data_IF_971492670819
#
_entry.id   IF_971492670819
#
_cell.length_a   1.000
_cell.length_b   1.000
_cell.length_c   1.000
_cell.angle_alpha   90.00
_cell.angle_beta   90.00
_cell.angle_gamma   90.00
#
_symmetry.space_group_name_H-M   'P 1'
#
loop_
_entity.id
_entity.type
_entity.pdbx_description
1 polymer ?
#
# COMPACT_ATOMS: atom_id res chain seq x y z
N UNK A 1 -50.88 -8.43 19.03
CA UNK A 1 -49.36 -8.07 18.78
C UNK A 1 -48.95 -7.33 18.37
N UNK A 2 -48.03 -6.76 18.72
CA UNK A 2 -47.28 -5.35 17.98
C UNK A 2 -46.47 -6.34 17.01
N UNK A 3 -45.94 -5.69 15.88
CA UNK A 3 -45.01 -5.59 14.60
C UNK A 3 -43.77 -5.74 15.31
N UNK A 4 -43.29 -5.16 16.75
CA UNK A 4 -42.35 -5.18 17.19
C UNK A 4 -42.07 -6.47 18.07
N UNK A 5 -42.91 -6.74 18.74
CA UNK A 5 -42.70 -8.49 19.57
C UNK A 5 -42.26 -9.32 18.25
N UNK A 6 -43.13 -9.15 17.00
CA UNK A 6 -43.06 -10.09 15.85
C UNK A 6 -41.38 -9.77 15.50
N UNK A 7 -40.89 -9.21 15.93
CA UNK A 7 -39.89 -9.00 15.10
C UNK A 7 -38.36 -9.26 16.21
N UNK A 8 -39.41 -9.16 17.67
CA UNK A 8 -38.15 -9.26 18.45
C UNK A 8 -38.11 -11.36 18.57
N UNK A 9 -39.36 -11.77 18.34
CA UNK A 9 -39.88 -13.50 18.05
C UNK A 9 -38.90 -13.71 17.19
N UNK A 10 -38.91 -13.12 15.73
CA UNK A 10 -38.37 -13.61 14.63
C UNK A 10 -36.68 -13.61 14.85
N UNK A 11 -36.05 -12.48 15.82
CA UNK A 11 -34.88 -12.72 16.21
C UNK A 11 -34.09 -13.74 17.26
N UNK A 12 -35.40 -14.02 17.99
CA UNK A 12 -35.11 -14.64 19.39
C UNK A 12 -35.01 -16.29 18.71
N UNK A 13 -35.62 -16.53 17.44
CA UNK A 13 -36.16 -18.07 17.02
C UNK A 13 -34.84 -18.04 15.86
N UNK A 14 -34.00 -16.52 15.36
CA UNK A 14 -32.75 -16.61 14.85
C UNK A 14 -31.85 -17.06 15.27
N UNK A 15 -31.59 -16.33 16.29
CA UNK A 15 -30.71 -16.25 17.53
C UNK A 15 -30.64 -17.77 17.89
N UNK A 16 -31.70 -18.33 18.31
CA UNK A 16 -31.90 -20.06 18.77
C UNK A 16 -31.63 -20.75 17.58
N UNK A 17 -32.17 -20.77 16.61
CA UNK A 17 -31.39 -21.75 15.60
C UNK A 17 -29.83 -21.76 15.19
N UNK A 18 -29.42 -19.96 15.10
CA UNK A 18 -27.70 -20.12 15.35
C UNK A 18 -27.39 -20.56 16.80
N UNK A 19 -28.03 -20.96 17.40
CA UNK A 19 -27.31 -21.24 18.89
C UNK A 19 -28.20 -22.31 18.79
N UNK A 20 -28.85 -23.29 18.66
CA UNK A 20 -29.10 -24.75 18.93
C UNK A 20 -28.42 -25.32 17.12
N UNK A 21 -27.86 -25.00 16.51
CA UNK A 21 -27.60 -25.74 14.99
C UNK A 21 -25.70 -24.91 14.94
N UNK A 22 -25.05 -24.98 16.01
CA UNK A 22 -23.78 -24.25 15.73
C UNK A 22 -22.27 -24.96 14.64
N UNK A 23 -22.47 -26.44 14.91
CA UNK A 23 -21.91 -27.01 14.40
C UNK A 23 -22.64 -27.15 12.73
N UNK A 24 -23.71 -27.36 12.60
CA UNK A 24 -24.52 -27.21 11.49
C UNK A 24 -24.60 -26.27 10.29
N UNK A 25 -24.47 -25.13 11.08
CA UNK A 25 -24.52 -23.89 10.35
C UNK A 25 -23.12 -23.36 9.73
N UNK A 26 -22.24 -23.60 10.52
CA UNK A 26 -20.39 -24.22 10.12
C UNK A 26 -19.91 -25.50 9.04
N UNK A 27 -20.60 -26.60 9.59
CA UNK A 27 -20.39 -27.86 8.89
C UNK A 27 -20.99 -27.95 7.74
N UNK A 28 -22.55 -27.85 7.68
CA UNK A 28 -23.65 -28.37 6.65
C UNK A 28 -23.74 -27.01 6.36
N UNK A 29 -23.99 -25.92 6.70
CA UNK A 29 -25.09 -24.74 6.35
C UNK A 29 -24.61 -24.04 5.13
N UNK A 30 -25.82 -23.77 3.87
CA UNK A 30 -25.58 -23.13 2.63
C UNK A 30 -24.12 -22.32 2.18
N UNK A 31 -23.56 -21.43 3.47
CA UNK A 31 -22.52 -20.93 3.13
C UNK A 31 -21.28 -21.55 4.18
N UNK A 32 -21.28 -23.20 4.11
CA UNK A 32 -20.51 -23.96 4.65
C UNK A 32 -19.70 -24.44 3.79
N UNK A 33 -18.21 -23.91 3.87
CA UNK A 33 -16.89 -24.29 2.32
C UNK A 33 -15.99 -24.85 3.89
N UNK A 34 -14.93 -25.76 2.96
CA UNK A 34 -13.73 -25.79 3.53
C UNK A 34 -13.13 -24.59 2.93
N UNK A 35 -12.31 -24.35 4.09
CA UNK A 35 -10.87 -23.29 3.88
C UNK A 35 -9.69 -23.61 4.16
N UNK A 36 -8.78 -23.16 3.31
CA UNK A 36 -7.33 -23.91 3.28
C UNK A 36 -6.52 -22.53 3.70
N UNK A 37 -5.41 -22.71 4.11
CA UNK A 37 -4.22 -21.71 5.33
C UNK A 37 -3.47 -21.61 3.89
N UNK A 38 -3.27 -20.72 3.18
CA UNK A 38 -2.14 -20.48 2.18
C UNK A 38 -0.94 -21.02 2.55
N UNK A 39 -0.41 -20.74 4.00
CA UNK A 39 0.86 -20.89 4.36
C UNK A 39 1.33 -22.01 4.82
N UNK A 40 0.40 -22.54 5.70
CA UNK A 40 0.25 -23.83 6.53
C UNK A 40 -0.26 -24.92 5.63
N UNK A 41 -1.20 -24.99 4.92
CA UNK A 41 -1.83 -25.96 4.28
C UNK A 41 -2.73 -26.75 5.21
N UNK A 42 -3.01 -26.18 6.29
CA UNK A 42 -4.50 -26.41 7.27
C UNK A 42 -5.42 -26.26 6.54
N UNK A 43 -6.76 -27.77 6.71
CA UNK A 43 -8.20 -27.27 6.19
C UNK A 43 -9.13 -27.23 6.96
N UNK A 44 -9.73 -26.42 7.11
CA UNK A 44 -10.98 -25.96 8.37
C UNK A 44 -12.43 -25.68 7.66
N UNK A 45 -13.66 -25.93 8.72
CA UNK A 45 -14.57 -25.88 7.62
C UNK A 45 -15.32 -23.91 8.68
N UNK A 46 -15.58 -23.64 7.59
CA UNK A 46 -15.87 -22.04 7.49
C UNK A 46 -17.34 -22.10 7.16
N UNK A 47 -17.96 -20.98 7.97
CA UNK A 47 -19.35 -20.62 6.95
C UNK A 47 -18.83 -19.17 6.14
N UNK A 48 -18.83 -18.70 5.51
CA UNK A 48 -18.41 -17.46 4.52
C UNK A 48 -19.79 -17.05 4.41
N UNK A 49 -19.58 -15.95 4.89
CA UNK A 49 -21.48 -14.78 4.20
C UNK A 49 -20.47 -13.49 4.04
N UNK A 50 -20.39 -13.17 2.31
CA UNK A 50 -19.79 -12.00 1.37
C UNK A 50 -21.29 -10.81 2.30
N UNK A 51 -20.40 -9.94 2.49
CA UNK A 51 -21.13 -8.57 2.98
C UNK A 51 -22.03 -7.90 1.28
N UNK A 52 -22.99 -7.99 0.94
CA UNK A 52 -24.00 -7.00 -0.48
C UNK A 52 -23.04 -6.05 -0.66
N UNK A 53 -22.11 -6.00 -1.94
CA UNK A 53 -21.36 -4.43 -2.20
C UNK A 53 -20.76 -3.94 -1.42
N UNK A 54 -19.84 -4.76 -0.85
CA UNK A 54 -18.29 -4.83 -0.63
C UNK A 54 -17.46 -5.91 -0.88
N UNK A 55 -15.96 -5.67 -0.97
CA UNK A 55 -15.01 -6.26 -1.03
C UNK A 55 -14.64 -7.48 -0.02
N UNK A 56 -15.53 -7.19 1.11
CA UNK A 56 -15.38 -8.13 2.17
C UNK A 56 -16.53 -9.31 2.68
N UNK A 57 -15.89 -9.86 4.13
CA UNK A 57 -16.88 -11.09 4.16
C UNK A 57 -16.37 -11.76 5.62
N UNK A 58 -17.49 -12.06 6.08
CA UNK A 58 -17.42 -12.34 7.56
C UNK A 58 -17.12 -13.70 7.56
N UNK A 59 -16.07 -14.27 8.01
CA UNK A 59 -16.06 -16.01 8.02
C UNK A 59 -15.92 -16.21 9.81
N UNK A 60 -17.07 -17.22 9.67
CA UNK A 60 -17.18 -17.92 11.09
C UNK A 60 -16.65 -18.99 11.04
N UNK A 61 -15.82 -20.02 12.20
CA UNK A 61 -15.38 -21.26 12.74
C UNK A 61 -15.44 -20.95 13.98
N UNK A 62 -15.30 -22.57 14.02
CA UNK A 62 -15.61 -23.19 15.31
C UNK A 62 -14.59 -22.71 16.22
N UNK A 63 -14.90 -22.38 17.75
CA UNK A 63 -13.76 -22.31 18.91
C UNK A 63 -12.74 -22.46 19.27
N UNK A 64 -12.70 -23.84 18.61
CA UNK A 64 -11.54 -24.57 18.90
C UNK A 64 -10.77 -24.37 17.21
N UNK A 65 -11.04 -23.73 16.42
CA UNK A 65 -10.24 -23.43 15.06
C UNK A 65 -10.04 -22.28 14.90
N UNK A 66 -9.42 -21.47 15.43
CA UNK A 66 -9.09 -19.60 15.42
C UNK A 66 -8.25 -19.50 14.33
N UNK A 67 -8.91 -18.60 13.52
CA UNK A 67 -7.67 -18.01 12.64
C UNK A 67 -7.08 -16.52 13.21
N UNK A 68 -5.80 -16.46 12.77
CA UNK A 68 -4.91 -15.63 13.03
C UNK A 68 -5.45 -14.49 11.74
N UNK A 69 -5.72 -12.61 12.60
CA UNK A 69 -5.40 -11.78 11.82
C UNK A 69 -4.20 -11.78 10.97
N UNK A 70 -4.37 -11.26 9.80
CA UNK A 70 -2.89 -11.33 8.75
C UNK A 70 -2.58 -12.78 7.91
N UNK A 71 -3.38 -13.85 8.52
CA UNK A 71 -3.75 -14.99 7.53
C UNK A 71 -4.35 -15.04 6.37
N UNK A 72 -3.71 -15.58 5.12
CA UNK A 72 -4.80 -15.52 3.98
C UNK A 72 -5.09 -17.28 3.82
N UNK A 73 -6.46 -17.35 3.10
CA UNK A 73 -7.36 -18.27 3.21
C UNK A 73 -7.48 -18.35 1.75
N UNK A 74 -7.74 -19.37 1.14
CA UNK A 74 -8.41 -20.02 0.01
C UNK A 74 -10.12 -20.68 0.08
N UNK A 75 -11.02 -20.02 -0.39
CA UNK A 75 -12.15 -21.04 -0.65
C UNK A 75 -12.53 -20.80 -1.75
N UNK A 76 -12.88 -22.01 -2.78
CA UNK A 76 -12.94 -22.37 -4.12
C UNK A 76 -12.91 -20.64 -4.87
N UNK A 77 -11.63 -21.11 -5.27
CA UNK A 77 -10.50 -20.17 -5.93
C UNK A 77 -10.86 -18.67 -5.61
N UNK A 78 -11.50 -17.98 -3.91
CA UNK A 78 -11.53 -17.08 -3.72
C UNK A 78 -10.65 -16.85 -2.68
N UNK A 79 -9.84 -16.12 -3.04
CA UNK A 79 -8.38 -15.38 -1.32
C UNK A 79 -9.05 -14.59 -0.77
N UNK A 80 -9.07 -14.55 0.65
CA UNK A 80 -9.39 -13.97 1.84
C UNK A 80 -8.04 -13.88 2.32
N UNK A 81 -7.93 -12.50 2.98
CA UNK A 81 -6.96 -11.54 4.13
C UNK A 81 -8.39 -11.42 5.72
N UNK A 82 -7.69 -12.27 6.18
CA UNK A 82 -7.85 -12.11 7.70
C UNK A 82 -7.74 -10.62 8.42
N UNK A 83 -8.46 -9.85 8.26
CA UNK A 83 -8.23 -8.43 8.75
C UNK A 83 -8.91 -8.12 10.24
N UNK A 84 -9.95 -8.24 11.17
CA UNK A 84 -10.02 -8.41 12.13
C UNK A 84 -10.53 -9.64 12.59
N UNK A 85 -11.09 -9.66 14.49
CA UNK A 85 -11.94 -10.91 14.86
C UNK A 85 -12.96 -9.95 15.60
N UNK A 86 -14.20 -10.06 15.22
CA UNK A 86 -15.16 -9.38 15.97
C UNK A 86 -15.66 -10.44 17.27
N UNK A 87 -15.40 -9.63 18.17
CA UNK A 87 -15.61 -10.15 19.37
C UNK A 87 -17.30 -10.00 19.83
N UNK A 88 -17.80 -11.15 19.38
CA UNK A 88 -19.22 -11.25 19.71
C UNK A 88 -19.65 -11.49 21.34
N UNK A 89 -20.40 -10.87 22.07
CA UNK A 89 -21.24 -11.02 23.55
C UNK A 89 -21.23 -12.48 23.87
N UNK A 90 -21.03 -12.91 25.09
CA UNK A 90 -20.86 -13.90 25.83
C UNK A 90 -21.93 -14.99 25.33
N UNK A 91 -21.45 -16.44 25.10
CA UNK A 91 -22.68 -17.56 24.60
C UNK A 91 -22.63 -18.02 23.21
N UNK A 92 -21.63 -17.05 22.79
CA UNK A 92 -21.23 -17.85 21.13
C UNK A 92 -19.94 -18.93 21.24
N UNK A 93 -20.88 -19.65 20.44
CA UNK A 93 -19.82 -20.97 20.39
C UNK A 93 -18.90 -21.24 19.00
N UNK A 94 -18.63 -19.76 18.37
CA UNK A 94 -17.90 -19.89 18.06
C UNK A 94 -17.25 -18.47 16.98
N UNK A 95 -16.45 -17.86 16.79
CA UNK A 95 -15.27 -17.08 16.32
C UNK A 95 -15.82 -16.39 14.93
N UNK A 96 -16.02 -15.17 14.90
CA UNK A 96 -16.14 -14.28 13.65
C UNK A 96 -15.22 -13.26 13.30
N UNK A 97 -14.95 -13.13 12.29
CA UNK A 97 -13.67 -12.43 11.52
C UNK A 97 -14.28 -11.87 10.63
N UNK A 98 -13.81 -10.89 10.22
CA UNK A 98 -13.82 -9.54 8.88
C UNK A 98 -12.53 -10.22 8.18
N UNK A 99 -13.10 -10.29 6.79
CA UNK A 99 -11.85 -10.57 5.83
C UNK A 99 -12.09 -9.90 4.99
N UNK A 100 -11.00 -9.81 4.28
CA UNK A 100 -10.89 -8.71 2.47
C UNK A 100 -10.55 -10.10 1.96
N UNK A 101 -11.74 -9.78 0.29
CA UNK A 101 -11.31 -10.51 -0.71
C UNK A 101 -10.57 -9.69 -1.61
N UNK A 102 -9.26 -10.98 -1.36
CA UNK A 102 -8.07 -10.61 -2.21
C UNK A 102 -7.89 -10.41 -3.79
N UNK A 103 -8.03 -9.30 -4.41
CA UNK A 103 -7.88 -8.76 -5.65
C UNK A 103 -6.10 -9.03 -6.50
N UNK A 104 -5.24 -8.90 -5.79
CA UNK A 104 -3.78 -9.13 -6.40
C UNK A 104 -3.04 -10.14 -5.57
N UNK A 105 -2.22 -10.72 -6.74
CA UNK A 105 -1.37 -11.59 -5.64
C UNK A 105 0.02 -11.40 -6.35
N UNK A 106 1.03 -11.05 -5.00
CA UNK A 106 2.66 -11.09 -5.64
C UNK A 106 3.46 -12.25 -5.18
N UNK A 107 3.10 -13.11 -6.13
CA UNK A 107 3.67 -14.43 -5.67
C UNK A 107 3.78 -15.16 -4.67
N UNK A 108 2.31 -15.38 -4.82
CA UNK A 108 1.54 -16.44 -3.47
C UNK A 108 1.08 -15.32 -2.43
N UNK A 109 1.79 -14.13 -2.64
CA UNK A 109 1.00 -13.10 -1.45
C UNK A 109 -0.21 -12.91 -2.13
N UNK A 110 -1.51 -13.06 -1.46
CA UNK A 110 -2.33 -12.39 -1.67
C UNK A 110 -2.54 -10.75 -1.02
N UNK A 111 -3.15 -9.76 -1.86
CA UNK A 111 -3.56 -8.84 -0.78
C UNK A 111 -4.76 -8.21 -1.75
N UNK A 112 -5.75 -7.11 -0.78
CA UNK A 112 -6.74 -6.17 -1.27
C UNK A 112 -6.05 -4.96 -2.08
N UNK A 113 -6.42 -4.41 -3.37
CA UNK A 113 -6.04 -3.40 -4.04
C UNK A 113 -7.51 -2.59 -3.91
N UNK A 114 -7.70 -1.35 -3.60
CA UNK A 114 -8.17 -0.31 -3.91
C UNK A 114 -7.72 0.86 -4.52
N UNK A 115 -8.09 1.14 -5.90
CA UNK A 115 -7.74 2.03 -6.95
C UNK A 115 -8.09 3.19 -5.96
N UNK A 116 -7.80 4.12 -7.05
CA UNK A 116 -8.31 5.91 -6.27
C UNK A 116 -9.61 6.30 -6.58
N UNK A 117 -10.25 6.85 -5.52
CA UNK A 117 -11.76 7.25 -5.91
C UNK A 117 -11.99 8.78 -5.63
N UNK A 118 -12.44 9.20 -7.01
CA UNK A 118 -12.95 11.05 -7.03
C UNK A 118 -14.08 11.00 -6.18
N UNK A 119 -13.78 11.90 -5.58
CA UNK A 119 -15.68 12.64 -4.71
C UNK A 119 -15.86 13.84 -5.42
N UNK A 120 -16.74 14.06 -6.08
CA UNK A 120 -17.44 14.99 -6.47
C UNK A 120 -18.59 15.61 -5.51
N UNK A 121 -18.28 17.01 -5.31
CA UNK A 121 -19.71 17.07 -4.82
C UNK A 121 -19.98 18.67 -6.18
N UNK A 122 -21.24 18.09 -6.71
CA UNK A 122 -21.92 18.97 -6.78
C UNK A 122 -22.39 20.34 -6.56
N UNK A 123 -22.20 21.43 -6.56
CA UNK A 123 -22.27 22.43 -6.04
C UNK A 123 -23.62 22.96 -6.55
N UNK A 124 -24.90 23.04 -5.91
CA UNK A 124 -26.14 23.42 -6.69
C UNK A 124 -26.43 25.05 -7.10
N UNK A 125 -25.71 25.78 -6.60
CA UNK A 125 -25.70 26.68 -6.99
C UNK A 125 -25.14 27.42 -8.62
N UNK A 126 -24.58 26.53 -9.37
CA UNK A 126 -23.77 27.21 -11.05
C UNK A 126 -23.66 25.83 -11.60
N UNK A 127 -24.22 24.28 -11.60
CA UNK A 127 -24.09 23.19 -11.65
C UNK A 127 -22.70 22.78 -12.61
N UNK A 128 -21.52 23.31 -11.32
CA UNK A 128 -20.68 22.67 -11.28
C UNK A 128 -20.13 22.04 -10.58
N UNK A 129 -19.32 20.86 -11.17
CA UNK A 129 -19.20 19.61 -10.56
C UNK A 129 -17.36 20.11 -9.94
N UNK A 130 -16.77 20.10 -8.74
CA UNK A 130 -15.75 20.75 -8.32
C UNK A 130 -14.86 19.00 -7.66
N UNK A 131 -13.88 18.12 -8.28
CA UNK A 131 -13.30 17.59 -7.50
C UNK A 131 -12.87 18.04 -5.76
N UNK A 132 -13.49 17.40 -4.96
CA UNK A 132 -13.45 17.53 -3.45
C UNK A 132 -12.45 16.38 -3.30
N UNK A 133 -12.11 15.65 -3.25
CA UNK A 133 -11.30 14.88 -2.86
C UNK A 133 -10.54 13.62 -3.90
N UNK A 134 -9.61 13.48 -3.81
CA UNK A 134 -8.84 12.23 -4.27
C UNK A 134 -8.38 11.17 -3.76
N UNK A 135 -8.81 9.92 -2.97
CA UNK A 135 -8.57 9.67 -2.17
C UNK A 135 -6.99 8.66 -2.69
N UNK A 136 -6.14 8.61 -1.89
CA UNK A 136 -5.14 7.92 -2.74
C UNK A 136 -5.02 6.68 -2.75
N UNK A 137 -4.82 5.35 -3.73
CA UNK A 137 -5.11 4.31 -4.20
C UNK A 137 -4.16 3.44 -2.56
N UNK A 138 -5.67 2.71 -2.40
CA UNK A 138 -4.46 1.85 -0.97
C UNK A 138 -4.01 0.36 -1.09
N UNK A 139 -3.40 -0.46 -0.57
CA UNK A 139 -2.95 -1.78 -0.52
C UNK A 139 -3.32 -2.29 1.11
N UNK A 140 -3.77 -3.59 0.86
CA UNK A 140 -3.91 -3.80 2.48
C UNK A 140 -3.09 -5.51 1.58
N UNK A 141 -2.44 -5.58 3.08
CA UNK A 141 -1.14 -6.71 2.92
C UNK A 141 -0.86 -7.66 4.12
N UNK A 142 -0.20 -8.83 4.55
CA UNK A 142 0.10 -9.17 5.55
C UNK A 142 1.43 -8.62 5.99
N UNK A 143 1.28 -8.33 6.96
CA UNK A 143 2.55 -7.47 7.75
C UNK A 143 3.79 -8.40 7.41
N UNK A 144 4.62 -7.16 7.13
CA UNK A 144 6.00 -7.57 6.76
C UNK A 144 6.33 -7.97 5.37
N UNK A 145 5.36 -7.50 4.97
CA UNK A 145 5.34 -8.04 3.20
C UNK A 145 6.09 -6.96 2.67
N UNK A 146 5.48 -5.68 2.87
CA UNK A 146 6.03 -4.56 2.10
C UNK A 146 6.72 -3.37 3.28
N UNK A 147 7.34 -2.85 2.77
CA UNK A 147 8.60 -1.56 3.13
C UNK A 147 7.74 -0.29 3.17
N UNK A 148 7.79 0.69 3.68
CA UNK A 148 8.33 2.06 3.24
C UNK A 148 9.08 2.54 2.27
N UNK A 149 9.08 2.61 0.90
CA UNK A 149 9.68 3.37 -0.14
C UNK A 149 9.46 1.84 -0.91
N UNK A 150 9.32 1.15 -0.87
CA UNK A 150 8.87 -0.09 -1.95
C UNK A 150 8.32 0.44 -3.23
N UNK A 151 8.49 -0.11 -4.26
CA UNK A 151 7.43 0.16 -5.15
C UNK A 151 6.66 -0.72 -5.47
N UNK A 152 4.95 -1.01 -5.98
CA UNK A 152 4.27 -1.67 -6.17
C UNK A 152 3.06 -1.98 -7.29
N UNK A 153 3.90 -2.98 -8.28
CA UNK A 153 3.33 -3.15 -9.66
C UNK A 153 1.46 -3.60 -9.54
N UNK A 154 1.17 -3.04 -10.23
CA UNK A 154 -0.45 -3.94 -10.30
C UNK A 154 -0.61 -3.68 -11.88
N UNK A 155 -0.39 -4.51 -12.56
CA UNK A 155 -1.17 -4.80 -14.01
C UNK A 155 -0.06 -3.71 -14.21
N UNK A 156 -0.67 -2.73 -15.48
CA UNK A 156 0.31 -1.67 -16.58
C UNK A 156 0.42 -0.60 -15.21
N UNK A 157 0.10 -0.74 -13.60
CA UNK A 157 0.57 0.96 -13.15
C UNK A 157 1.58 0.25 -12.02
N UNK A 158 2.14 1.72 -11.30
CA UNK A 158 2.75 1.31 -10.55
C UNK A 158 2.88 2.57 -9.70
N UNK A 159 3.25 2.07 -8.11
CA UNK A 159 2.77 2.76 -7.21
C UNK A 159 4.12 3.08 -6.06
N UNK A 160 4.13 3.99 -5.62
CA UNK A 160 5.60 4.07 -4.36
C UNK A 160 4.91 3.79 -2.93
N UNK A 161 5.18 2.80 -2.38
CA UNK A 161 4.86 3.24 -0.28
C UNK A 161 5.11 4.38 -0.33
N UNK A 162 4.19 4.93 0.21
CA UNK A 162 4.05 6.26 0.79
C UNK A 162 4.09 5.94 2.95
N UNK A 163 2.55 5.09 2.83
CA UNK A 163 2.83 5.39 4.54
C UNK A 163 2.24 3.71 4.74
N UNK A 164 2.30 3.38 5.93
CA UNK A 164 2.57 2.16 6.12
C UNK A 164 1.55 1.81 7.65
N UNK A 165 0.27 1.45 7.98
CA UNK A 165 -0.22 1.02 9.45
C UNK A 165 -0.14 -0.05 9.70
N UNK A 166 0.81 -0.50 10.50
CA UNK A 166 0.87 -2.11 10.73
C UNK A 166 0.75 -1.57 12.53
N UNK A 167 0.21 -0.73 12.85
CA UNK A 167 0.06 -0.53 13.93
C UNK A 167 -1.43 -0.92 14.87
N UNK A 168 -2.43 -0.34 13.73
CA UNK A 168 -3.76 -0.01 14.29
C UNK A 168 -4.37 -1.61 14.23
N UNK A 169 -3.82 -2.24 13.58
CA UNK A 169 -4.24 -3.77 13.29
C UNK A 169 -3.02 -4.63 12.92
N UNK A 170 -2.41 -5.20 14.30
CA UNK A 170 -1.51 -6.35 13.96
C UNK A 170 -1.49 -7.62 13.07
N UNK A 171 -0.82 -8.09 12.28
CA UNK A 171 -0.85 -8.78 11.39
C UNK A 171 -1.01 -8.45 10.17
N UNK A 172 -0.81 -7.17 9.74
CA UNK A 172 -2.01 -6.52 8.79
C UNK A 172 -1.02 -4.80 8.29
N UNK A 173 -0.98 -5.11 7.17
CA UNK A 173 -0.38 -3.66 6.64
C UNK A 173 -1.10 -2.93 5.11
N UNK A 174 -1.63 -1.91 6.30
CA UNK A 174 -2.54 -0.96 5.09
C UNK A 174 -1.84 0.46 4.69
N UNK A 175 -1.64 0.55 3.21
CA UNK A 175 -0.51 1.15 2.68
C UNK A 175 -1.08 2.15 1.99
N UNK A 176 -0.79 3.25 1.92
CA UNK A 176 -1.33 4.39 1.31
C UNK A 176 -0.14 4.40 -0.32
N UNK A 177 -0.54 4.71 -1.30
CA UNK A 177 0.02 4.28 -2.53
C UNK A 177 0.67 5.51 -3.62
N UNK A 178 1.14 6.12 -3.91
CA UNK A 178 1.65 7.43 -4.96
C UNK A 178 1.92 6.47 -6.21
N UNK A 179 1.12 7.11 -7.13
CA UNK A 179 1.45 7.23 -8.72
C UNK A 179 2.76 7.19 -8.70
N UNK A 180 3.91 6.44 -9.49
CA UNK A 180 5.00 6.44 -9.58
C UNK A 180 5.46 5.53 -10.93
N UNK A 181 6.65 5.71 -11.43
CA UNK A 181 6.92 5.17 -12.91
C UNK A 181 8.06 4.01 -12.53
N UNK A 182 8.32 2.85 -13.12
CA UNK A 182 9.27 1.84 -13.36
C UNK A 182 10.07 1.88 -14.27
N UNK A 183 11.56 1.93 -14.26
CA UNK A 183 12.38 2.20 -14.96
C UNK A 183 12.41 0.60 -16.04
N UNK A 184 13.17 0.40 -16.80
CA UNK A 184 12.98 -0.47 -18.24
C UNK A 184 13.78 -1.85 -17.37
N UNK A 185 14.67 -1.57 -16.45
CA UNK A 185 15.34 -2.69 -15.66
C UNK A 185 14.76 -3.00 -14.51
N UNK A 186 13.44 -2.47 -13.73
CA UNK A 186 12.68 -2.74 -13.00
C UNK A 186 11.80 -3.68 -13.16
N UNK A 187 11.23 -3.92 -15.02
CA UNK A 187 10.01 -4.33 -15.40
C UNK A 187 10.16 -5.52 -15.24
N UNK A 188 9.05 -6.61 -14.63
CA UNK A 188 8.89 -7.85 -15.16
C UNK A 188 8.32 -8.14 -15.76
N UNK A 189 8.85 -8.61 -16.98
CA UNK A 189 7.84 -8.22 -18.26
C UNK A 189 6.95 -9.51 -18.53
N UNK A 190 7.03 -10.52 -17.80
CA UNK A 190 6.36 -11.99 -17.45
C UNK A 190 5.04 -11.62 -16.42
N UNK A 191 5.02 -10.72 -15.71
CA UNK A 191 4.21 -10.83 -14.49
C UNK A 191 3.55 -9.36 -14.20
N UNK A 192 2.27 -9.59 -14.23
CA UNK A 192 1.34 -8.46 -13.65
C UNK A 192 1.03 -7.64 -12.62
N UNK A 193 1.58 -8.31 -11.21
CA UNK A 193 1.72 -8.14 -9.66
C UNK A 193 3.20 -8.46 -9.13
N UNK A 194 3.50 -7.51 -8.66
CA UNK A 194 5.09 -7.95 -8.26
C UNK A 194 5.65 -6.37 -7.54
N UNK A 195 6.41 -6.79 -6.52
CA UNK A 195 6.70 -5.65 -5.29
C UNK A 195 8.67 -6.01 -5.39
N UNK A 196 8.82 -4.21 -6.23
CA UNK A 196 9.92 -4.13 -5.78
C UNK A 196 10.41 -3.41 -4.86
N UNK A 197 11.56 -4.28 -3.81
CA UNK A 197 11.97 -3.59 -2.94
C UNK A 197 13.20 -2.34 -3.34
N UNK A 198 12.88 -1.34 -2.40
CA UNK A 198 13.87 -0.44 -2.47
C UNK A 198 15.20 -0.65 -2.08
N UNK A 199 15.78 -1.52 -1.54
CA UNK A 199 17.07 -1.92 -1.66
C UNK A 199 18.06 -2.37 -3.09
N UNK A 200 16.60 -2.95 -3.52
CA UNK A 200 17.07 -3.72 -5.24
C UNK A 200 17.02 -2.38 -6.28
N UNK A 201 16.34 -1.60 -5.73
CA UNK A 201 16.44 -0.49 -6.94
C UNK A 201 17.25 0.95 -6.83
N UNK A 202 17.48 0.71 -5.32
CA UNK A 202 18.79 1.67 -4.83
C UNK A 202 19.83 0.96 -5.21
N UNK A 203 20.49 -0.16 -5.27
CA UNK A 203 21.36 -0.78 -5.68
C UNK A 203 21.59 -1.05 -7.01
N UNK A 204 20.81 -0.94 -8.00
CA UNK A 204 20.35 -0.98 -9.35
C UNK A 204 20.78 0.79 -10.14
N UNK A 205 20.54 1.57 -9.05
CA UNK A 205 20.87 2.75 -9.70
C UNK A 205 22.77 3.08 -9.10
N UNK A 206 23.56 1.99 -8.61
CA UNK A 206 24.76 1.79 -7.63
C UNK A 206 25.63 0.94 -8.99
N UNK A 207 25.03 0.39 -10.07
CA UNK A 207 25.62 -0.58 -11.17
C UNK A 207 25.64 0.79 -12.07
N UNK A 208 24.38 1.34 -12.69
CA UNK A 208 24.81 2.42 -13.99
C UNK A 208 25.08 3.54 -13.04
N UNK A 209 26.94 3.21 -13.53
CA UNK A 209 27.94 4.57 -13.66
C UNK A 209 27.47 5.17 -14.17
N UNK A 210 26.21 6.10 -14.65
CA UNK A 210 25.93 6.84 -15.00
C UNK A 210 25.79 7.88 -14.19
N UNK A 211 26.39 8.76 -13.70
CA UNK A 211 26.36 9.66 -12.91
C UNK A 211 25.33 10.32 -12.06
N UNK A 212 25.99 9.81 -11.12
CA UNK A 212 25.06 10.20 -9.79
C UNK A 212 25.26 11.49 -9.45
N UNK A 213 26.18 12.14 -10.19
CA UNK A 213 26.56 13.66 -10.37
C UNK A 213 26.30 14.64 -11.28
N UNK A 214 25.46 14.21 -11.68
CA UNK A 214 24.43 15.19 -12.94
C UNK A 214 23.64 15.02 -12.29
N UNK A 215 23.64 16.62 -12.40
CA UNK A 215 21.91 17.36 -11.57
C UNK A 215 21.31 18.17 -13.25
N UNK A 216 20.30 18.68 -13.45
CA UNK A 216 19.48 19.59 -14.34
C UNK A 216 19.44 20.57 -13.48
N UNK A 217 19.48 21.56 -14.11
CA UNK A 217 18.90 23.21 -13.57
C UNK A 217 18.31 23.89 -14.86
N UNK A 218 17.40 25.00 -14.11
CA UNK A 218 17.03 26.19 -15.19
C UNK A 218 17.83 27.37 -15.05
N UNK A 219 18.10 28.04 -16.10
CA UNK A 219 18.75 29.41 -16.35
C UNK A 219 18.18 30.13 -14.54
N UNK A 220 19.12 31.03 -13.80
CA UNK A 220 18.77 31.60 -12.95
C UNK A 220 17.87 30.94 -11.31
N UNK A 221 17.43 29.37 -11.69
CA UNK A 221 16.93 28.83 -10.44
C UNK A 221 18.39 29.08 -9.59
N UNK A 222 18.08 29.10 -8.28
CA UNK A 222 18.91 28.57 -7.16
C UNK A 222 18.94 27.30 -6.63
N UNK A 223 20.31 26.91 -6.76
CA UNK A 223 20.60 25.57 -5.90
C UNK A 223 21.29 25.48 -5.47
N UNK A 224 21.08 24.17 -4.47
CA UNK A 224 21.41 24.09 -2.85
C UNK A 224 22.68 22.98 -3.09
N UNK A 225 23.94 22.66 -3.00
CA UNK A 225 24.75 21.56 -2.06
C UNK A 225 25.18 21.88 -0.55
N UNK A 226 25.16 20.49 -0.18
CA UNK A 226 25.85 20.37 1.30
C UNK A 226 27.27 20.47 1.21
N UNK A 227 28.01 20.98 2.03
CA UNK A 227 29.70 21.32 1.85
C UNK A 227 29.90 20.43 2.75
N UNK A 228 31.55 19.79 2.44
CA UNK A 228 32.42 19.17 3.57
C UNK A 228 32.95 19.95 4.06
N UNK A 229 33.34 20.68 5.22
CA UNK A 229 34.46 21.62 5.74
C UNK A 229 34.49 22.54 5.02
N UNK A 230 33.08 22.93 4.43
CA UNK A 230 33.35 24.17 3.63
C UNK A 230 33.87 24.51 2.63
N UNK A 231 34.32 23.23 1.51
CA UNK A 231 34.94 23.11 0.59
C UNK A 231 33.86 23.20 -0.66
N UNK A 232 34.86 24.33 -1.30
CA UNK A 232 33.65 24.24 -2.83
C UNK A 232 34.56 25.11 -3.19
N UNK A 233 34.22 24.09 -4.91
CA UNK A 233 35.26 24.64 -6.14
C UNK A 233 34.14 24.52 -7.31
N UNK A 234 34.35 25.32 -8.35
CA UNK A 234 33.75 24.87 -9.54
C UNK A 234 34.79 25.42 -10.64
N UNK A 235 34.70 24.44 -11.95
CA UNK A 235 35.41 25.01 -13.19
C UNK A 235 35.09 26.25 -13.85
N UNK A 236 33.35 26.84 -13.52
CA UNK A 236 32.68 28.73 -14.25
C UNK A 236 32.89 29.34 -13.61
N UNK A 237 33.50 30.20 -13.21
CA UNK A 237 33.89 31.36 -12.48
C UNK A 237 32.29 32.27 -12.46
N UNK A 238 30.97 31.77 -13.71
CA UNK A 238 30.07 33.21 -13.89
C UNK A 238 28.96 32.52 -13.36
N UNK A 239 29.10 31.65 -12.18
CA UNK A 239 28.09 31.51 -11.35
C UNK A 239 27.63 32.67 -10.17
N UNK A 240 27.10 32.66 -9.47
CA UNK A 240 26.29 33.56 -8.25
C UNK A 240 26.13 32.68 -7.56
N UNK A 241 27.29 33.47 -6.00
CA UNK A 241 26.61 32.53 -4.98
C UNK A 241 25.97 33.18 -4.79
N UNK A 242 24.84 33.42 -4.18
CA UNK A 242 23.62 33.43 -3.09
C UNK A 242 23.77 33.95 -1.84
N UNK A 243 24.26 32.48 -1.23
CA UNK A 243 24.65 31.92 0.50
C UNK A 243 25.49 30.89 0.60
N UNK A 244 26.71 31.51 1.67
CA UNK A 244 27.70 30.28 1.69
C UNK A 244 27.96 30.68 3.29
N UNK A 245 27.58 29.44 3.86
CA UNK A 245 28.07 28.59 5.06
C UNK A 245 29.24 28.07 5.01
N UNK A 246 29.85 26.95 5.95
CA UNK A 246 30.45 25.83 6.46
C UNK A 246 29.95 24.71 6.20
N UNK A 247 29.00 24.62 6.38
CA UNK A 247 27.88 23.21 5.85
C UNK A 247 27.32 23.65 4.90
N UNK A 248 26.19 24.77 3.48
CA UNK A 248 25.99 24.36 2.70
C UNK A 248 26.75 25.88 2.00
N UNK A 249 26.29 25.65 0.08
CA UNK A 249 26.33 26.45 -0.17
C UNK A 249 24.85 26.33 -1.21
N UNK A 250 24.80 27.73 -1.69
CA UNK A 250 23.34 28.44 -2.41
C UNK A 250 24.06 29.33 -3.68
N UNK A 251 24.01 28.85 -4.91
CA UNK A 251 24.11 29.33 -6.11
C UNK A 251 23.17 29.39 -7.55
N UNK A 252 23.45 30.32 -8.55
CA UNK A 252 22.27 30.24 -9.06
C UNK A 252 23.22 30.03 -10.33
N UNK A 253 22.91 29.67 -11.31
CA UNK A 253 23.73 29.59 -12.59
C UNK A 253 23.08 30.36 -13.61
N UNK A 254 23.68 31.90 -14.20
CA UNK A 254 23.18 32.18 -15.31
C UNK A 254 22.80 31.90 -16.48
N UNK A 255 22.02 32.33 -17.33
CA UNK A 255 21.96 31.96 -18.65
C UNK A 255 23.05 32.43 -19.64
N UNK A 256 22.84 31.17 -20.21
CA UNK A 256 23.85 30.93 -21.65
C UNK A 256 25.04 30.61 -21.13
N UNK A 257 24.97 29.57 -19.55
CA UNK A 257 25.93 28.48 -19.42
C UNK A 257 25.10 27.25 -19.37
N UNK A 258 26.14 26.25 -19.78
CA UNK A 258 25.01 25.02 -20.80
C UNK A 258 25.42 23.67 -19.41
N UNK A 259 27.11 23.88 -18.82
CA UNK A 259 27.61 22.98 -17.80
C UNK A 259 28.08 23.44 -16.92
N UNK A 260 28.20 23.37 -15.64
CA UNK A 260 29.00 23.63 -14.47
C UNK A 260 29.13 22.74 -14.00
N UNK A 261 30.61 22.21 -13.52
CA UNK A 261 31.09 21.23 -12.85
C UNK A 261 31.52 21.75 -11.05
N UNK A 262 31.28 20.86 -10.21
CA UNK A 262 30.79 21.35 -8.73
C UNK A 262 32.15 20.33 -7.90
N UNK A 263 32.61 20.89 -6.99
CA UNK A 263 33.05 19.90 -5.90
C UNK A 263 32.88 20.60 -4.58
N UNK A 264 32.35 19.75 -3.64
CA UNK A 264 32.08 20.03 -2.62
C UNK A 264 33.26 18.83 -1.39
N UNK A 265 33.68 18.18 -2.10
CA UNK A 265 34.61 17.89 -1.28
C UNK A 265 36.61 17.18 -1.67
N UNK A 266 37.21 18.09 -0.93
CA UNK A 266 38.65 17.83 -1.97
C UNK A 266 38.86 16.62 -2.93
N UNK A 267 38.64 15.54 -2.28
CA UNK A 267 38.54 14.15 -2.98
C UNK A 267 37.66 13.58 -3.47
N UNK A 268 36.63 14.40 -3.24
CA UNK A 268 35.14 13.72 -3.68
C UNK A 268 34.80 13.79 -5.43
N UNK A 269 33.22 12.92 -5.46
CA UNK A 269 33.44 12.86 -7.07
C UNK A 269 32.46 14.72 -7.35
N UNK A 270 32.83 14.74 -8.39
CA UNK A 270 32.70 15.87 -9.53
C UNK A 270 30.81 15.72 -9.57
N UNK A 271 30.45 16.66 -9.15
CA UNK A 271 28.88 17.09 -9.61
C UNK A 271 28.86 17.89 -10.28
N UNK A 272 27.58 17.34 -11.76
CA UNK A 272 27.59 18.21 -13.03
C UNK A 272 26.73 18.77 -13.02
N UNK A 273 26.39 20.04 -13.66
CA UNK A 273 25.08 20.64 -13.49
C UNK A 273 24.77 20.84 -15.26
N UNK A 274 23.60 20.39 -15.49
CA UNK A 274 23.35 20.72 -16.97
C UNK A 274 22.30 21.19 -17.46
N UNK A 275 22.41 22.31 -17.58
CA UNK A 275 21.22 22.78 -18.47
C UNK A 275 20.34 21.99 -19.45
N UNK A 276 18.31 22.06 -18.45
CA UNK A 276 17.68 21.81 -18.80
C UNK A 276 16.86 21.94 -20.28
#
# INVERSE_FOLDING_TARGET
MSNFNRFQEKNKIRANSINGGNSLFIDNGYNSRIITNLKSNIKLHAAIVNEQEKDSAYIYTHLNEPLTIGSMWEAKSLYFLITEEIIIMKDVQWHKYLAVLCNCNFDGIWGYFKGPEETYINIALKHNTYLTSLQKPLITLPENTISFGDKVVIKNRSFLVQEIDNISTPGIAYCSLQPTTVSNNEKQVDKEYYIIKKDTYKNNHKEDNIDNNIKYFYPNQVCEERLSNGYFWVNNTNIEIVERTNAKIKFSIPFGIEEVIIKTEIDGPDIIYKKQ
#
